data_IF_141921428836
#
_entry.id   IF_141921428836
#
_cell.length_a   1.000
_cell.length_b   1.000
_cell.length_c   1.000
_cell.angle_alpha   90.00
_cell.angle_beta   90.00
_cell.angle_gamma   90.00
#
_symmetry.space_group_name_H-M   'P 1'
#
loop_
_entity.id
_entity.type
_entity.pdbx_description
1 polymer ?
#
# COMPACT_ATOMS: atom_id res chain seq x y z
N UNK A 1 -32.77 0.38 -8.61
CA UNK A 1 -31.44 -0.39 -8.50
C UNK A 1 -30.81 0.88 -7.77
N UNK A 2 -30.99 1.56 -6.94
CA UNK A 2 -30.73 2.77 -6.39
C UNK A 2 -29.75 2.63 -5.06
N UNK A 3 -28.88 1.74 -4.94
CA UNK A 3 -28.20 2.58 -3.24
C UNK A 3 -26.26 2.28 -3.37
N UNK A 4 -26.37 3.79 -3.32
CA UNK A 4 -24.88 4.40 -3.35
C UNK A 4 -24.32 4.04 -1.92
N UNK A 5 -23.38 2.74 -1.40
CA UNK A 5 -23.00 2.57 -0.25
C UNK A 5 -21.52 2.05 -1.08
N UNK A 6 -20.86 2.64 -2.36
CA UNK A 6 -19.94 2.37 -2.43
C UNK A 6 -18.96 3.40 -1.90
N UNK A 7 -19.58 4.08 -1.31
CA UNK A 7 -18.17 5.16 -1.07
C UNK A 7 -17.11 4.81 0.48
N UNK A 8 -17.17 4.33 0.95
CA UNK A 8 -15.69 3.52 1.77
C UNK A 8 -15.34 3.21 1.72
N UNK A 9 -15.11 1.75 0.67
CA UNK A 9 -14.72 1.25 -0.64
C UNK A 9 -13.61 1.97 -1.69
N UNK A 10 -14.50 2.97 -2.17
CA UNK A 10 -14.17 3.50 -3.08
C UNK A 10 -12.72 4.43 -1.93
N UNK A 11 -13.20 5.12 -0.88
CA UNK A 11 -11.96 5.74 -0.31
C UNK A 11 -11.48 4.89 0.19
N UNK A 12 -11.22 3.89 0.03
CA UNK A 12 -10.12 2.74 0.48
C UNK A 12 -9.71 2.44 -0.37
N UNK A 13 -10.13 2.27 -1.81
CA UNK A 13 -9.62 2.03 -2.56
C UNK A 13 -8.94 2.93 -3.60
N UNK A 14 -9.26 4.30 -3.00
CA UNK A 14 -8.14 5.80 -3.97
C UNK A 14 -7.09 5.86 -2.73
N UNK A 15 -7.61 5.17 -1.23
CA UNK A 15 -6.13 5.50 -0.50
C UNK A 15 -5.15 4.66 -0.52
N UNK A 16 -5.58 3.14 -1.08
CA UNK A 16 -4.81 1.71 -1.51
C UNK A 16 -4.40 2.36 -2.75
N UNK A 17 -5.13 2.48 -3.68
CA UNK A 17 -4.70 3.46 -5.17
C UNK A 17 -3.33 4.36 -5.24
N UNK A 18 -3.55 5.23 -4.03
CA UNK A 18 -3.37 6.34 -3.86
C UNK A 18 -1.54 5.91 -3.89
N UNK A 19 -1.21 4.81 -2.96
CA UNK A 19 -0.17 4.08 -2.30
C UNK A 19 0.16 2.74 -3.38
N UNK A 20 -0.52 2.20 -4.10
CA UNK A 20 -0.71 1.07 -4.61
C UNK A 20 0.73 0.78 -5.59
N UNK A 21 1.49 1.78 -5.88
CA UNK A 21 2.54 1.63 -6.50
C UNK A 21 3.62 1.10 -5.58
N UNK A 22 3.66 1.86 -4.88
CA UNK A 22 4.94 1.33 -3.50
C UNK A 22 4.27 0.52 -2.33
N UNK A 23 2.79 0.00 -2.28
CA UNK A 23 2.63 -1.15 -1.94
C UNK A 23 2.91 -2.68 -3.04
N UNK A 24 2.78 -2.32 -4.36
CA UNK A 24 3.36 -3.39 -5.12
C UNK A 24 4.47 -3.71 -5.23
N UNK A 25 5.78 -2.48 -5.01
CA UNK A 25 6.82 -2.69 -5.32
C UNK A 25 7.57 -3.11 -3.69
N UNK A 26 7.06 -2.85 -2.46
CA UNK A 26 7.25 -3.79 -0.95
C UNK A 26 6.95 -5.68 -1.39
N UNK A 27 5.54 -5.64 -1.82
CA UNK A 27 5.27 -7.04 -2.30
C UNK A 27 6.10 -7.90 -3.06
N UNK A 28 6.57 -7.02 -4.51
CA UNK A 28 7.28 -7.76 -5.39
C UNK A 28 8.67 -7.79 -4.38
N UNK A 29 9.12 -6.94 -3.81
CA UNK A 29 10.50 -7.39 -3.20
C UNK A 29 9.94 -8.76 -1.91
N UNK A 30 8.98 -8.79 -1.23
CA UNK A 30 8.96 -9.70 -0.29
C UNK A 30 8.90 -11.06 -1.03
N UNK A 31 7.87 -11.05 -2.50
CA UNK A 31 7.51 -12.48 -2.91
C UNK A 31 8.59 -13.01 -3.78
N UNK A 32 9.82 -11.94 -4.15
CA UNK A 32 10.85 -11.99 -4.26
C UNK A 32 11.44 -13.09 -3.59
N UNK A 33 11.91 -12.81 -2.53
CA UNK A 33 12.45 -14.00 -1.72
C UNK A 33 11.90 -13.73 -0.06
N UNK A 34 10.50 -14.34 -0.28
CA UNK A 34 9.28 -14.83 0.25
C UNK A 34 9.96 -16.07 1.22
N UNK A 35 10.83 -16.81 0.88
CA UNK A 35 11.81 -17.40 2.08
C UNK A 35 12.75 -16.76 2.98
N UNK A 36 13.81 -15.76 2.82
CA UNK A 36 14.25 -15.13 3.54
C UNK A 36 13.83 -13.89 3.89
N UNK A 37 12.88 -13.75 3.55
CA UNK A 37 12.08 -12.48 4.27
C UNK A 37 12.86 -12.17 5.92
N UNK A 38 13.17 -10.88 6.09
CA UNK A 38 14.08 -10.84 7.40
C UNK A 38 13.85 -9.26 7.32
N UNK A 39 14.02 -8.34 8.39
CA UNK A 39 14.03 -7.34 9.00
C UNK A 39 14.91 -6.45 8.15
N UNK A 40 14.63 -5.50 7.25
CA UNK A 40 15.31 -4.59 6.65
C UNK A 40 15.56 -5.06 5.15
N UNK A 41 15.07 -6.23 5.16
CA UNK A 41 15.17 -6.15 3.33
C UNK A 41 14.64 -5.81 2.40
N UNK A 42 13.40 -5.77 2.50
CA UNK A 42 12.66 -4.53 1.90
C UNK A 42 12.35 -2.74 2.74
N UNK A 43 13.44 -2.76 3.50
CA UNK A 43 13.61 -1.40 4.00
C UNK A 43 13.24 -0.52 3.18
N UNK A 44 13.74 0.07 1.86
CA UNK A 44 13.91 0.98 0.93
C UNK A 44 12.06 0.83 0.57
N UNK A 45 11.84 0.08 0.39
CA UNK A 45 10.15 0.03 -0.33
C UNK A 45 9.12 0.08 0.80
N UNK A 46 9.74 -0.48 2.18
CA UNK A 46 8.96 -0.34 3.24
C UNK A 46 8.74 1.47 3.59
N UNK A 47 9.66 2.12 3.56
CA UNK A 47 10.00 3.60 4.24
C UNK A 47 9.02 4.50 2.94
N UNK A 48 9.04 3.71 1.47
CA UNK A 48 7.88 4.95 0.89
C UNK A 48 6.73 4.58 0.56
N UNK A 49 5.83 3.03 1.08
CA UNK A 49 4.99 2.40 1.29
C UNK A 49 4.70 3.60 2.87
N UNK A 50 5.62 3.27 4.05
CA UNK A 50 4.87 3.96 5.10
C UNK A 50 4.88 5.64 4.83
N UNK A 51 5.59 6.44 3.91
CA UNK A 51 5.92 7.67 3.64
C UNK A 51 4.17 8.47 2.72
N UNK A 52 4.39 7.15 1.74
CA UNK A 52 2.55 7.73 0.94
C UNK A 52 1.65 7.55 1.63
N UNK A 53 1.39 6.23 2.82
CA UNK A 53 0.36 6.39 4.04
C UNK A 53 0.28 7.46 4.86
N UNK A 54 1.58 7.72 5.29
CA UNK A 54 1.43 8.88 6.31
C UNK A 54 1.07 10.32 5.06
N UNK A 55 1.36 10.57 4.72
CA UNK A 55 1.00 11.40 3.60
C UNK A 55 -0.24 11.68 3.16
N UNK A 56 -1.07 10.10 2.36
CA UNK A 56 -2.66 10.36 2.36
C UNK A 56 -3.24 9.87 3.43
N UNK A 57 -2.80 9.77 4.95
CA UNK A 57 -3.70 9.96 6.51
C UNK A 57 -3.38 11.18 6.77
N UNK A 58 -2.82 12.31 6.17
CA UNK A 58 -2.82 13.76 6.70
C UNK A 58 -3.93 14.84 5.37
N UNK A 59 -4.77 13.52 4.97
CA UNK A 59 -5.48 14.20 3.45
C UNK A 59 -7.32 14.51 4.06
#
# INVERSE_FOLDING_TARGET
MNQKTTRPIQKLAKAVSQCSVEAAAYGKCIVADYNSVHKDKCAKEFMKLKDCYLAASKK
#
